data_IF_490839692955
#
_entry.id   IF_490839692955
#
_cell.length_a   1.000
_cell.length_b   1.000
_cell.length_c   1.000
_cell.angle_alpha   90.00
_cell.angle_beta   90.00
_cell.angle_gamma   90.00
#
_symmetry.space_group_name_H-M   'P 1'
#
loop_
_entity.id
_entity.type
_entity.pdbx_description
1 polymer ?
#
# COMPACT_ATOMS: atom_id res chain seq x y z
N UNK A 1 -3.02 3.66 -3.42
CA UNK A 1 -1.56 3.46 -2.59
C UNK A 1 -0.37 2.58 -3.77
N UNK A 2 0.55 2.40 -3.24
CA UNK A 2 1.30 1.18 -4.55
C UNK A 2 1.21 0.02 -4.50
N UNK A 3 0.51 -0.73 -3.66
CA UNK A 3 -0.02 -1.91 -3.29
C UNK A 3 -1.15 -2.19 -4.07
N UNK A 4 -2.06 -1.05 -4.49
CA UNK A 4 -3.05 -1.27 -5.51
C UNK A 4 -3.05 -1.75 -7.22
N UNK A 5 -1.65 -0.77 -7.32
CA UNK A 5 -1.29 -0.57 -8.56
C UNK A 5 -0.51 -2.23 -8.68
N UNK A 6 0.01 -2.95 -7.83
CA UNK A 6 1.15 -4.01 -7.84
C UNK A 6 0.20 -5.01 -7.72
N UNK A 7 -0.77 -4.90 -7.03
CA UNK A 7 -2.16 -6.08 -7.43
C UNK A 7 -2.83 -5.91 -8.73
N UNK A 8 -3.16 -4.85 -9.12
CA UNK A 8 -3.75 -4.74 -10.47
C UNK A 8 -2.51 -5.47 -11.66
N UNK A 9 -1.70 -5.48 -11.54
CA UNK A 9 -0.28 -6.10 -12.12
C UNK A 9 -0.34 -7.44 -12.08
N UNK A 10 -0.24 -7.82 -10.97
CA UNK A 10 -0.42 -9.32 -10.28
C UNK A 10 -1.36 -10.05 -11.22
N UNK A 11 -2.89 -9.78 -11.02
CA UNK A 11 -4.44 -10.07 -11.35
C UNK A 11 -4.04 -10.50 -13.51
N UNK A 12 -3.21 -9.38 -13.71
CA UNK A 12 -3.69 -9.24 -15.26
C UNK A 12 -2.30 -10.36 -15.28
N UNK A 13 -1.22 -10.92 -14.73
CA UNK A 13 -0.58 -11.73 -14.52
C UNK A 13 -1.00 -13.10 -14.73
N UNK A 14 -2.37 -12.94 -13.86
CA UNK A 14 -2.92 -14.04 -13.12
C UNK A 14 -1.93 -14.68 -12.10
N UNK A 15 -1.12 -14.13 -11.42
CA UNK A 15 -0.35 -14.43 -10.34
C UNK A 15 -0.94 -14.09 -8.73
N UNK A 16 -1.50 -13.56 -9.26
CA UNK A 16 -2.51 -13.12 -7.78
C UNK A 16 -2.82 -14.37 -6.31
N UNK A 17 -3.00 -15.28 -7.01
CA UNK A 17 -3.17 -16.74 -6.49
C UNK A 17 -1.85 -16.94 -5.17
N UNK A 18 -1.04 -16.92 -5.81
CA UNK A 18 0.54 -16.99 -5.18
C UNK A 18 0.98 -15.81 -3.98
N UNK A 19 0.57 -14.74 -4.63
CA UNK A 19 0.49 -14.08 -3.18
C UNK A 19 0.13 -14.38 -1.81
N UNK A 20 -0.80 -15.26 -1.64
CA UNK A 20 -2.20 -15.55 -0.82
C UNK A 20 -1.75 -16.85 -0.31
N UNK A 21 -2.17 -17.73 -1.33
CA UNK A 21 -2.39 -19.16 -1.09
C UNK A 21 -0.79 -19.87 -0.71
N UNK A 22 -1.04 -20.59 0.27
CA UNK A 22 0.46 -21.70 0.60
C UNK A 22 0.46 -23.17 -0.73
N UNK A 23 1.38 -23.16 -0.60
CA UNK A 23 2.28 -24.20 -1.58
C UNK A 23 1.37 -25.60 -1.73
N UNK A 24 0.63 -26.29 -2.47
CA UNK A 24 0.11 -27.57 -2.37
C UNK A 24 0.56 -28.86 -1.16
N UNK A 25 0.42 -29.37 -0.30
CA UNK A 25 0.63 -30.33 0.44
C UNK A 25 1.01 -31.47 -0.19
N UNK A 26 1.69 -32.00 -0.30
CA UNK A 26 2.39 -33.50 -1.43
C UNK A 26 1.89 -35.04 0.22
N UNK A 27 1.30 -35.52 0.30
CA UNK A 27 1.18 -36.63 0.90
C UNK A 27 2.56 -37.39 1.06
N UNK A 28 3.28 -37.65 2.33
CA UNK A 28 4.35 -38.42 2.28
C UNK A 28 4.49 -39.98 1.60
N UNK A 29 4.76 -39.85 1.03
CA UNK A 29 4.73 -41.47 0.03
C UNK A 29 3.90 -41.15 -1.10
N UNK A 30 3.43 -40.81 -1.29
CA UNK A 30 2.88 -40.45 -2.79
C UNK A 30 3.46 -39.88 -3.90
N UNK A 31 3.78 -41.48 -5.02
CA UNK A 31 4.23 -41.38 -5.95
C UNK A 31 3.69 -41.02 -7.56
N UNK A 32 1.81 -40.37 -7.31
CA UNK A 32 1.17 -40.09 -8.34
C UNK A 32 2.12 -39.25 -8.66
N UNK A 33 2.18 -39.37 -10.45
CA UNK A 33 2.79 -38.34 -11.46
C UNK A 33 1.74 -37.24 -11.59
N UNK A 34 0.80 -37.67 -11.43
CA UNK A 34 0.04 -35.79 -11.76
C UNK A 34 -0.07 -34.99 -10.08
N UNK A 35 0.25 -35.54 -9.16
CA UNK A 35 -0.09 -34.47 -7.94
C UNK A 35 1.72 -33.97 -7.82
N UNK A 36 2.97 -34.99 -8.25
CA UNK A 36 3.73 -34.69 -8.32
C UNK A 36 3.83 -32.88 -9.45
N UNK A 37 3.81 -33.62 -10.92
CA UNK A 37 3.60 -32.50 -11.62
C UNK A 37 2.77 -31.12 -11.29
N UNK A 38 1.44 -31.38 -10.49
CA UNK A 38 0.65 -29.93 -10.19
C UNK A 38 1.84 -29.42 -8.88
N UNK A 39 3.04 -29.95 -8.49
CA UNK A 39 3.27 -28.94 -7.19
C UNK A 39 4.62 -28.50 -8.01
N UNK A 40 5.15 -28.88 -9.33
CA UNK A 40 6.30 -28.45 -9.90
C UNK A 40 5.88 -27.55 -10.88
N UNK A 41 4.27 -27.31 -11.27
CA UNK A 41 3.90 -26.50 -11.86
C UNK A 41 3.43 -25.61 -10.94
N UNK A 42 3.20 -25.52 -9.96
CA UNK A 42 3.24 -24.43 -8.73
C UNK A 42 4.31 -23.71 -8.24
N UNK A 43 5.14 -24.85 -8.15
CA UNK A 43 6.54 -23.99 -7.82
C UNK A 43 6.99 -23.18 -9.03
N UNK A 44 6.81 -23.59 -10.19
CA UNK A 44 7.40 -22.76 -11.62
C UNK A 44 6.60 -21.64 -11.64
N UNK A 45 5.36 -21.32 -11.20
CA UNK A 45 4.28 -20.37 -11.62
C UNK A 45 4.95 -19.41 -10.22
N UNK A 46 5.05 -19.86 -8.86
CA UNK A 46 5.39 -18.71 -7.63
C UNK A 46 6.91 -18.48 -8.10
N UNK A 47 7.84 -19.24 -9.19
CA UNK A 47 9.18 -18.99 -9.15
C UNK A 47 9.03 -17.49 -10.26
N UNK A 48 7.98 -17.54 -11.15
CA UNK A 48 7.67 -16.44 -12.29
C UNK A 48 7.45 -15.19 -11.34
N UNK A 49 5.93 -15.73 -10.76
CA UNK A 49 5.82 -14.58 -10.13
C UNK A 49 6.61 -13.79 -9.19
N UNK A 50 7.16 -14.13 -8.25
CA UNK A 50 8.63 -13.84 -7.50
C UNK A 50 9.49 -13.04 -8.69
N UNK A 51 9.59 -13.48 -9.74
CA UNK A 51 10.37 -12.86 -10.81
C UNK A 51 9.70 -11.99 -10.93
N UNK A 52 8.57 -11.56 -11.10
CA UNK A 52 7.96 -10.32 -12.12
C UNK A 52 8.10 -9.09 -10.29
N UNK A 53 7.68 -9.89 -9.34
CA UNK A 53 7.84 -8.77 -8.17
C UNK A 53 9.24 -8.11 -7.93
N UNK A 54 10.04 -8.87 -8.32
CA UNK A 54 11.57 -8.63 -7.64
C UNK A 54 11.82 -7.64 -9.09
N UNK A 55 11.36 -7.63 -10.24
CA UNK A 55 11.74 -6.89 -11.62
C UNK A 55 11.25 -5.52 -11.39
N UNK A 56 10.21 -5.43 -10.97
CA UNK A 56 9.52 -3.52 -10.48
C UNK A 56 10.29 -3.10 -8.96
N UNK A 57 11.53 -3.86 -8.73
CA UNK A 57 11.82 -3.42 -6.99
C UNK A 57 13.35 -2.66 -7.61
N UNK A 58 13.62 -1.61 -7.31
CA UNK A 58 14.68 -1.01 -7.18
C UNK A 58 16.01 -1.86 -6.99
N UNK A 59 17.50 -1.35 -7.44
CA UNK A 59 18.80 -2.62 -6.88
C UNK A 59 18.85 -2.36 -6.05
N UNK A 60 18.56 -1.49 -4.50
CA UNK A 60 18.83 -1.50 -3.41
C UNK A 60 17.63 -2.58 -2.45
N UNK A 61 16.45 -2.46 -2.93
CA UNK A 61 15.56 -3.55 -2.99
C UNK A 61 15.96 -4.29 -3.07
N UNK A 62 16.21 -5.13 -4.59
CA UNK A 62 16.44 -6.37 -4.95
C UNK A 62 17.03 -6.96 -4.99
N UNK A 63 18.77 -6.62 -4.06
CA UNK A 63 19.35 -6.98 -3.08
C UNK A 63 18.71 -7.40 -1.96
N UNK A 64 17.89 -6.80 -1.30
CA UNK A 64 17.83 -7.27 -0.15
C UNK A 64 16.98 -8.77 0.05
N UNK A 65 15.93 -8.42 -1.06
CA UNK A 65 14.57 -8.88 -0.66
C UNK A 65 14.88 -10.48 -1.88
N UNK A 66 16.10 -10.47 -2.70
CA UNK A 66 16.16 -11.25 -3.96
C UNK A 66 16.40 -12.50 -2.88
N UNK A 67 16.80 -12.90 -2.04
CA UNK A 67 16.50 -13.97 -0.39
C UNK A 67 15.51 -14.47 -0.09
N UNK A 68 14.76 -13.76 -0.64
CA UNK A 68 12.82 -14.32 -0.14
C UNK A 68 12.68 -15.76 -0.90
N UNK A 69 12.19 -16.92 -0.36
CA UNK A 69 11.76 -17.87 -1.18
C UNK A 69 10.80 -17.87 -1.74
N UNK A 70 10.07 -17.44 -1.73
CA UNK A 70 8.21 -17.20 -2.04
C UNK A 70 8.06 -16.09 -2.72
N UNK A 71 6.73 -16.17 -3.64
CA UNK A 71 6.27 -14.69 -3.81
C UNK A 71 5.08 -14.69 -2.63
N UNK A 72 4.70 -15.12 -1.81
CA UNK A 72 3.52 -14.87 -0.46
C UNK A 72 4.59 -13.88 0.46
N UNK A 73 5.52 -14.34 0.45
CA UNK A 73 6.70 -14.23 1.78
C UNK A 73 7.30 -13.03 1.30
N UNK A 74 7.29 -12.56 -0.13
CA UNK A 74 8.19 -11.53 -0.50
C UNK A 74 7.18 -10.58 -0.24
N UNK A 75 5.64 -10.84 -0.59
CA UNK A 75 4.79 -10.09 -0.98
C UNK A 75 4.31 -9.32 0.48
N UNK A 76 4.35 -10.06 1.43
CA UNK A 76 3.94 -10.14 2.60
C UNK A 76 4.99 -8.74 3.67
N UNK A 77 6.84 -8.83 3.35
CA UNK A 77 7.63 -8.72 3.51
C UNK A 77 7.45 -7.20 2.59
N UNK A 78 7.52 -6.94 1.54
CA UNK A 78 7.23 -5.71 1.27
C UNK A 78 5.53 -5.09 2.12
N UNK A 79 4.80 -5.41 1.76
CA UNK A 79 3.17 -5.55 2.57
C UNK A 79 4.14 -4.29 3.78
N UNK A 80 4.48 -5.52 4.88
CA UNK A 80 4.95 -5.06 6.46
C UNK A 80 5.96 -3.29 6.12
N UNK A 81 6.58 -3.68 5.22
CA UNK A 81 8.31 -2.33 5.07
C UNK A 81 7.12 -0.99 4.77
N UNK A 82 5.99 -1.11 3.66
CA UNK A 82 5.60 0.07 3.41
C UNK A 82 4.63 0.63 3.54
N UNK A 83 3.51 -0.64 4.65
CA UNK A 83 2.55 -0.61 5.76
C UNK A 83 2.96 0.77 6.66
N UNK A 84 4.55 0.70 7.28
CA UNK A 84 4.81 1.40 8.21
C UNK A 84 5.35 2.92 7.42
N UNK A 85 5.40 2.80 5.99
CA UNK A 85 5.90 4.19 5.33
C UNK A 85 4.88 4.73 5.07
N UNK A 86 3.75 4.43 5.05
CA UNK A 86 2.25 4.66 4.98
C UNK A 86 1.69 4.78 6.30
N UNK A 87 1.97 5.05 7.06
CA UNK A 87 1.73 5.44 8.46
C UNK A 87 2.33 6.35 8.70
N UNK A 88 3.70 6.69 8.09
CA UNK A 88 4.39 7.99 8.21
C UNK A 88 3.79 8.81 7.50
N UNK A 89 3.54 8.84 6.26
CA UNK A 89 2.58 9.50 5.17
C UNK A 89 1.48 10.25 5.60
N UNK A 90 0.62 9.11 6.15
CA UNK A 90 -0.56 9.35 6.82
C UNK A 90 0.02 10.55 8.23
N UNK A 91 0.59 10.12 9.11
CA UNK A 91 1.07 11.14 10.39
C UNK A 91 1.41 12.23 9.38
N UNK A 92 1.99 12.49 8.94
CA UNK A 92 2.65 13.85 8.31
C UNK A 92 1.70 14.38 7.61
N UNK A 93 0.69 13.73 6.80
CA UNK A 93 -0.57 14.62 6.46
C UNK A 93 -1.56 15.33 7.70
N UNK A 94 -1.50 14.39 8.72
CA UNK A 94 -2.25 14.71 9.69
C UNK A 94 -1.59 16.03 10.49
N UNK A 95 -0.70 15.96 10.69
CA UNK A 95 0.33 16.93 11.25
C UNK A 95 0.24 17.97 10.26
N UNK A 96 0.32 18.13 9.14
CA UNK A 96 -0.17 19.32 8.23
C UNK A 96 -1.31 19.78 8.66
N UNK A 97 -2.36 18.59 8.55
CA UNK A 97 -3.85 19.26 8.82
C UNK A 97 -3.65 19.93 10.28
N UNK A 98 -3.38 19.63 11.19
CA UNK A 98 -3.56 20.04 12.62
C UNK A 98 -2.65 21.01 13.07
N UNK A 99 -1.50 21.37 11.90
CA UNK A 99 -0.95 22.32 12.00
C UNK A 99 -1.53 24.14 11.58
N UNK A 100 -1.74 23.46 10.04
CA UNK A 100 -2.46 24.73 9.00
C UNK A 100 -3.44 25.83 9.88
N UNK A 101 -3.03 26.99 10.21
CA UNK A 101 -3.93 28.27 10.41
C UNK A 101 -3.90 29.02 9.43
N UNK A 102 -5.43 29.16 9.25
CA UNK A 102 -5.50 30.56 8.37
C UNK A 102 -5.12 32.18 9.22
N UNK A 103 -4.93 32.79 8.13
CA UNK A 103 -3.97 34.30 8.63
C UNK A 103 -4.94 35.05 8.01
N UNK A 104 -5.13 36.35 8.72
CA UNK A 104 -5.33 37.68 8.10
C UNK A 104 -5.03 38.39 6.87
N UNK A 105 -3.53 38.04 6.68
CA UNK A 105 -2.95 38.48 5.75
C UNK A 105 -3.15 37.41 4.17
N UNK A 106 -3.63 36.90 4.57
CA UNK A 106 -4.23 35.92 2.68
C UNK A 106 -5.58 36.01 2.08
N UNK A 107 -6.21 35.70 1.22
CA UNK A 107 -7.55 35.47 0.91
C UNK A 107 -8.40 34.44 1.68
N UNK A 108 -9.12 34.54 2.38
CA UNK A 108 -9.81 33.08 2.90
C UNK A 108 -10.27 31.97 2.30
N UNK A 109 -10.97 32.28 0.92
CA UNK A 109 -11.01 31.34 -0.39
C UNK A 109 -9.72 30.56 -0.85
N UNK A 110 -8.32 31.21 -0.82
CA UNK A 110 -6.96 30.36 -1.16
C UNK A 110 -6.89 29.42 0.34
N UNK A 111 -6.99 29.85 1.00
CA UNK A 111 -6.40 29.08 2.43
C UNK A 111 -7.75 27.82 3.00
N UNK A 112 -9.37 28.11 2.50
CA UNK A 112 -10.02 27.14 2.16
C UNK A 112 -9.85 26.08 1.41
N UNK A 113 -9.42 26.56 0.00
CA UNK A 113 -8.93 25.61 -1.04
C UNK A 113 -7.70 24.83 -0.62
N UNK A 114 -6.58 25.43 0.18
CA UNK A 114 -5.56 24.75 0.76
C UNK A 114 -5.79 23.85 1.71
N UNK A 115 -6.68 24.06 2.42
CA UNK A 115 -7.06 22.73 3.77
C UNK A 115 -8.40 22.09 3.06
N UNK A 116 -8.77 22.41 2.32
CA UNK A 116 -9.83 21.35 1.10
C UNK A 116 -8.60 19.90 0.93
N UNK A 117 -7.80 20.57 0.04
CA UNK A 117 -6.85 19.42 -0.18
C UNK A 117 -6.20 18.91 0.62
N UNK A 118 -5.80 19.74 1.91
CA UNK A 118 -5.34 18.33 2.72
C UNK A 118 -5.87 17.81 3.45
N UNK A 119 -7.54 17.56 3.55
CA UNK A 119 -8.36 17.01 4.10
C UNK A 119 -8.40 15.54 2.43
N UNK A 120 -7.90 15.95 1.21
CA UNK A 120 -7.94 15.00 0.52
C UNK A 120 -7.05 14.70 0.30
N UNK A 121 -5.42 14.70 0.81
CA UNK A 121 -4.42 14.32 0.88
C UNK A 121 -4.34 13.47 2.09
N UNK A 122 -5.37 13.57 3.11
CA UNK A 122 -5.59 12.33 3.87
C UNK A 122 -6.24 11.47 3.95
N UNK A 123 -7.72 12.03 2.98
CA UNK A 123 -8.68 10.82 2.06
C UNK A 123 -7.91 9.99 1.26
N UNK A 124 -7.03 10.14 0.52
CA UNK A 124 -5.90 9.84 -0.63
C UNK A 124 -4.89 8.68 0.05
N UNK A 125 -4.81 8.74 1.46
CA UNK A 125 -4.00 8.14 2.46
C UNK A 125 -4.98 7.18 2.82
N UNK A 126 -6.04 7.12 2.90
CA UNK A 126 -7.07 5.81 3.27
C UNK A 126 -7.68 6.10 4.35
N UNK A 127 -7.70 7.16 5.26
CA UNK A 127 -7.82 8.02 6.29
C UNK A 127 -9.40 8.46 6.16
N UNK A 128 -10.74 8.53 6.61
CA UNK A 128 -11.41 8.66 6.75
C UNK A 128 -12.61 9.89 7.89
N UNK A 129 -12.19 11.60 7.50
CA UNK A 129 -12.56 11.92 8.26
C UNK A 129 -13.85 12.52 8.32
N UNK A 130 -15.16 12.46 9.81
CA UNK A 130 -16.12 12.79 9.54
C UNK A 130 -16.48 14.62 8.75
N UNK A 131 -17.55 14.41 8.23
CA UNK A 131 -18.07 15.80 7.85
C UNK A 131 -18.15 16.76 8.87
N UNK A 132 -19.21 16.76 9.90
CA UNK A 132 -19.18 17.51 11.25
C UNK A 132 -17.70 17.80 11.75
N UNK A 133 -16.70 16.78 11.73
CA UNK A 133 -15.25 17.17 12.04
C UNK A 133 -14.40 17.98 11.03
N UNK A 134 -14.90 17.60 10.12
CA UNK A 134 -14.11 18.54 8.84
C UNK A 134 -14.84 19.95 8.83
N UNK A 135 -16.06 20.50 9.30
CA UNK A 135 -16.62 21.79 9.25
C UNK A 135 -16.09 22.39 10.48
N UNK A 136 -16.54 21.74 11.96
CA UNK A 136 -15.60 22.23 13.29
C UNK A 136 -14.11 22.33 12.99
N UNK A 137 -13.09 21.53 12.29
CA UNK A 137 -11.88 22.31 12.13
C UNK A 137 -11.75 23.53 11.30
N UNK A 138 -12.54 23.53 10.22
CA UNK A 138 -12.55 24.88 9.47
C UNK A 138 -12.80 25.71 10.36
N UNK A 139 -13.93 25.67 11.03
CA UNK A 139 -14.50 26.93 12.15
C UNK A 139 -13.10 27.36 13.24
N UNK A 140 -12.64 26.36 13.43
CA UNK A 140 -11.83 26.46 14.60
C UNK A 140 -9.82 27.04 13.90
N UNK A 141 -10.54 26.79 12.76
CA UNK A 141 -8.95 27.63 11.78
C UNK A 141 -9.03 28.63 11.28
N UNK A 142 -10.30 29.19 11.66
CA UNK A 142 -10.79 30.76 10.99
C UNK A 142 -9.53 32.07 11.38
N UNK A 143 -9.42 32.75 10.84
CA UNK A 143 -8.46 34.08 11.39
C UNK A 143 -9.09 34.99 12.72
N UNK A 144 -8.25 35.49 13.95
CA UNK A 144 -8.96 36.37 14.64
C UNK A 144 -9.97 37.04 14.06
N UNK A 145 -10.11 37.34 12.92
CA UNK A 145 -10.38 38.57 12.43
C UNK A 145 -12.00 38.31 12.08
N UNK A 146 -12.55 36.99 12.30
CA UNK A 146 -13.95 36.41 11.74
C UNK A 146 -15.07 36.69 12.76
#
# INVERSE_FOLDING_TARGET
TWQNKMLFYMSNLNCEKFLKEDPPIVPLGNKDSHVLASVDAWKHADFVCRGWILGRLIDPLYQVYSQVRTSKELWLALEKKYKSDDAGCQKFAVAKFLEFKMVDSKPIMEQVDALTLLCHEIAAEGMKICEIFTVNCFIEKLPPSW
#
